data_IF_360556923199
#
_entry.id   IF_360556923199
#
_cell.length_a   1.000
_cell.length_b   1.000
_cell.length_c   1.000
_cell.angle_alpha   90.00
_cell.angle_beta   90.00
_cell.angle_gamma   90.00
#
_symmetry.space_group_name_H-M   'P 1'
#
loop_
_entity.id
_entity.type
_entity.pdbx_description
1 polymer ?
#
# COMPACT_ATOMS: atom_id res chain seq x y z
N UNK A 1 9.23 4.98 -11.54
CA UNK A 1 9.23 4.49 -10.39
C UNK A 1 9.84 4.85 -9.07
N UNK A 2 9.45 4.86 -8.00
CA UNK A 2 9.75 6.33 -6.94
C UNK A 2 11.27 5.65 -6.83
N UNK A 3 11.99 7.07 -6.38
CA UNK A 3 13.31 7.13 -6.72
C UNK A 3 14.07 5.99 -6.00
N UNK A 4 14.98 5.38 -5.37
CA UNK A 4 16.10 4.72 -4.71
C UNK A 4 15.78 5.35 -3.48
N UNK A 5 15.71 4.39 -2.57
CA UNK A 5 15.57 4.87 -0.83
C UNK A 5 16.05 4.08 -0.17
N UNK A 6 16.72 4.28 0.94
CA UNK A 6 16.91 3.57 1.85
C UNK A 6 17.32 4.13 3.17
N UNK A 7 17.03 3.05 4.30
CA UNK A 7 16.25 2.72 5.68
C UNK A 7 17.42 1.79 6.22
N UNK A 8 18.16 2.56 7.88
CA UNK A 8 18.77 1.36 8.67
C UNK A 8 19.99 1.08 8.37
N UNK A 9 20.29 -0.21 8.42
CA UNK A 9 21.63 -0.66 8.33
C UNK A 9 21.49 -1.46 7.59
N UNK A 10 22.57 -0.96 6.73
CA UNK A 10 22.98 -2.43 5.51
C UNK A 10 24.63 -2.72 5.15
N UNK A 11 24.51 -3.90 4.69
CA UNK A 11 26.01 -4.23 4.41
C UNK A 11 26.48 -3.38 2.45
N UNK A 12 28.01 -3.52 2.82
CA UNK A 12 28.27 -3.07 1.82
C UNK A 12 27.59 -3.34 0.24
N UNK A 13 27.26 -4.58 0.34
CA UNK A 13 27.41 -5.48 -0.83
C UNK A 13 25.88 -6.09 -0.80
N UNK A 14 25.05 -6.68 -1.56
CA UNK A 14 24.18 -7.12 -1.39
C UNK A 14 24.90 -8.78 -1.50
N UNK A 15 23.89 -10.14 -0.67
CA UNK A 15 24.11 -11.54 -0.65
C UNK A 15 25.34 -11.47 0.04
N UNK A 16 26.17 -10.79 0.86
CA UNK A 16 27.38 -11.02 2.06
C UNK A 16 26.70 -10.99 3.50
N UNK A 17 27.49 -11.85 3.65
CA UNK A 17 27.39 -12.77 4.95
C UNK A 17 27.21 -10.68 5.79
N UNK A 18 25.59 -10.55 6.47
CA UNK A 18 25.73 -9.41 7.42
C UNK A 18 25.38 -10.12 8.69
N UNK A 19 26.18 -9.53 9.38
CA UNK A 19 26.63 -10.06 10.93
C UNK A 19 25.95 -8.89 12.14
N UNK A 20 25.20 -9.57 13.04
CA UNK A 20 24.64 -8.96 13.99
C UNK A 20 25.55 -8.58 15.03
N UNK A 21 25.99 -7.83 16.15
CA UNK A 21 26.72 -7.58 17.26
C UNK A 21 26.92 -9.11 17.94
N UNK A 22 25.71 -9.76 17.87
CA UNK A 22 25.69 -11.12 18.43
C UNK A 22 26.55 -12.47 17.72
N UNK A 23 27.06 -11.84 16.81
CA UNK A 23 27.94 -12.85 15.84
C UNK A 23 27.02 -13.44 14.70
N UNK A 24 25.29 -13.83 14.81
CA UNK A 24 24.37 -14.33 13.88
C UNK A 24 24.22 -13.49 12.83
N UNK A 25 23.81 -14.14 11.77
CA UNK A 25 23.07 -13.52 10.53
C UNK A 25 22.00 -12.96 10.50
N UNK A 26 21.91 -11.32 10.02
CA UNK A 26 20.66 -11.02 9.53
C UNK A 26 19.93 -11.79 8.59
N UNK A 27 18.56 -11.50 8.53
CA UNK A 27 18.45 -12.63 7.61
C UNK A 27 17.98 -11.97 6.03
N UNK A 28 18.23 -12.33 4.94
CA UNK A 28 17.93 -11.49 3.54
C UNK A 28 16.52 -11.69 2.89
N UNK A 29 16.09 -10.66 2.89
CA UNK A 29 14.81 -11.07 1.96
C UNK A 29 14.49 -10.16 0.86
N UNK A 30 14.44 -10.90 -0.71
CA UNK A 30 14.40 -9.82 -1.52
C UNK A 30 12.99 -9.73 -1.85
N UNK A 31 12.32 -8.52 -2.01
CA UNK A 31 10.72 -8.24 -2.15
C UNK A 31 10.26 -7.65 -3.81
N UNK A 32 9.97 -8.40 -4.18
CA UNK A 32 9.39 -7.71 -5.58
C UNK A 32 7.44 -8.04 -6.03
N UNK A 33 7.63 -7.05 -6.51
CA UNK A 33 6.15 -7.06 -7.18
C UNK A 33 6.04 -7.55 -8.46
N UNK A 34 7.12 -7.98 -9.30
CA UNK A 34 7.01 -8.49 -10.40
C UNK A 34 8.25 -9.34 -10.79
N UNK A 35 8.49 -10.35 -9.80
CA UNK A 35 9.33 -11.88 -9.75
C UNK A 35 10.95 -10.85 -10.11
N UNK A 36 11.85 -11.27 -11.05
CA UNK A 36 12.64 -10.96 -11.05
C UNK A 36 13.01 -9.74 -12.01
N UNK A 37 11.97 -9.65 -13.04
CA UNK A 37 11.95 -8.27 -13.56
C UNK A 37 11.35 -6.89 -13.74
N UNK A 38 10.87 -6.76 -12.48
CA UNK A 38 10.87 -5.58 -11.74
C UNK A 38 10.86 -5.08 -10.97
N UNK A 39 10.96 -4.08 -10.65
CA UNK A 39 11.89 -3.03 -9.15
C UNK A 39 11.84 -4.01 -8.08
N UNK A 40 12.69 -4.00 -7.07
CA UNK A 40 12.95 -5.03 -6.04
C UNK A 40 13.31 -4.09 -4.78
N UNK A 41 13.05 -4.24 -3.77
CA UNK A 41 14.17 -4.16 -2.55
C UNK A 41 14.47 -5.07 -1.34
N UNK A 42 15.85 -4.88 -0.95
CA UNK A 42 16.19 -5.68 -0.07
C UNK A 42 16.33 -5.42 1.27
N UNK A 43 15.51 -6.53 1.73
CA UNK A 43 15.45 -6.45 3.55
C UNK A 43 16.21 -7.29 4.31
N UNK A 44 16.57 -6.46 5.35
CA UNK A 44 17.37 -7.32 6.25
C UNK A 44 17.02 -7.45 7.82
N UNK A 45 16.59 -8.43 8.47
CA UNK A 45 15.34 -9.37 9.16
C UNK A 45 16.40 -9.53 10.56
N UNK A 46 16.00 -9.96 11.45
CA UNK A 46 16.45 -9.84 13.29
C UNK A 46 15.84 -11.57 13.08
N UNK A 47 14.77 -11.78 12.30
CA UNK A 47 14.25 -13.66 12.24
C UNK A 47 14.12 -13.25 11.14
N UNK A 48 13.94 -14.95 10.66
CA UNK A 48 13.48 -15.56 9.03
C UNK A 48 11.93 -14.80 9.13
N UNK A 49 11.95 -14.45 7.97
CA UNK A 49 10.76 -13.80 7.38
C UNK A 49 9.46 -14.65 7.00
N UNK A 50 9.55 -16.08 6.95
CA UNK A 50 9.29 -17.26 6.58
C UNK A 50 8.48 -18.03 7.83
N UNK A 51 8.96 -17.74 8.65
CA UNK A 51 8.71 -18.67 10.07
C UNK A 51 7.30 -18.50 10.18
N UNK A 52 6.61 -19.03 10.26
CA UNK A 52 5.11 -19.39 10.36
C UNK A 52 4.69 -20.44 11.43
N UNK A 53 4.01 -20.19 12.65
CA UNK A 53 3.34 -20.95 13.52
C UNK A 53 2.80 -21.71 13.42
N UNK A 54 1.42 -21.22 13.03
CA UNK A 54 0.07 -22.14 12.71
C UNK A 54 -0.68 -20.64 12.01
N UNK A 55 -1.72 -21.58 10.82
CA UNK A 55 -2.65 -20.69 10.40
C UNK A 55 -3.88 -21.34 10.21
N UNK A 56 -5.21 -20.08 10.24
CA UNK A 56 -6.39 -20.11 10.48
C UNK A 56 -7.19 -19.85 8.98
N UNK A 57 -7.89 -20.59 8.06
CA UNK A 57 -8.51 -19.67 6.88
C UNK A 57 -9.79 -18.75 7.97
N UNK A 58 -10.11 -17.69 7.63
CA UNK A 58 -11.08 -16.80 7.88
C UNK A 58 -11.67 -16.88 6.75
N UNK A 59 -12.16 -17.30 5.76
CA UNK A 59 -13.11 -17.57 4.63
C UNK A 59 -13.04 -16.89 3.37
N UNK A 60 -13.85 -16.30 2.63
CA UNK A 60 -13.82 -15.57 1.56
C UNK A 60 -14.59 -14.72 1.64
N UNK A 61 -13.95 -13.24 0.44
CA UNK A 61 -13.83 -12.36 0.83
C UNK A 61 -13.82 -11.53 -0.41
N UNK A 62 -14.41 -12.63 -1.60
CA UNK A 62 -14.65 -11.61 -2.92
C UNK A 62 -15.92 -10.76 -3.02
N UNK A 63 -16.01 -9.70 -3.37
CA UNK A 63 -17.14 -8.61 -3.75
C UNK A 63 -17.94 -9.59 -4.44
N UNK A 64 -19.81 -9.79 -3.76
CA UNK A 64 -20.74 -10.15 -4.67
C UNK A 64 -21.11 -9.32 -5.83
N UNK A 65 -20.52 -9.22 -6.54
CA UNK A 65 -21.08 -8.39 -7.66
C UNK A 65 -22.82 -8.87 -8.33
N UNK A 66 -23.27 -7.60 -9.02
CA UNK A 66 -24.68 -7.86 -9.27
C UNK A 66 -24.71 -8.82 -10.64
N UNK A 67 -25.27 -9.30 -10.54
CA UNK A 67 -25.70 -10.84 -12.01
C UNK A 67 -25.45 -9.97 -13.35
N UNK A 68 -25.62 -10.62 -14.59
CA UNK A 68 -25.47 -9.81 -15.63
C UNK A 68 -27.34 -9.43 -15.85
N UNK A 69 -27.40 -8.25 -15.87
CA UNK A 69 -28.41 -7.50 -15.81
C UNK A 69 -28.37 -6.28 -17.22
N UNK A 70 -29.54 -6.16 -17.51
CA UNK A 70 -29.40 -5.07 -18.88
C UNK A 70 -28.93 -3.69 -18.04
N UNK A 71 -28.04 -2.96 -18.52
CA UNK A 71 -27.41 -1.47 -18.53
C UNK A 71 -28.31 -0.66 -17.44
N UNK A 72 -28.02 -0.39 -16.95
CA UNK A 72 -29.03 0.82 -15.70
C UNK A 72 -27.94 1.67 -15.07
N UNK A 73 -28.20 2.77 -14.96
CA UNK A 73 -27.14 3.75 -14.37
C UNK A 73 -27.58 4.17 -13.21
N UNK A 74 -26.66 4.43 -12.32
CA UNK A 74 -26.94 3.96 -10.42
C UNK A 74 -26.29 5.01 -10.12
N UNK A 75 -26.80 6.19 -9.73
CA UNK A 75 -25.91 6.96 -8.03
C UNK A 75 -25.72 6.37 -6.93
N UNK A 76 -24.64 6.39 -6.42
CA UNK A 76 -24.28 5.62 -5.06
C UNK A 76 -24.47 7.25 -4.19
N UNK A 77 -25.46 6.81 -3.14
CA UNK A 77 -25.32 7.62 -2.06
C UNK A 77 -24.72 7.36 -0.72
N UNK A 78 -23.10 7.52 -0.65
CA UNK A 78 -22.77 7.36 0.23
C UNK A 78 -22.27 7.57 0.86
N UNK A 79 -22.82 9.36 1.34
CA UNK A 79 -23.18 10.26 2.44
C UNK A 79 -23.79 9.35 3.82
N UNK A 80 -24.65 8.70 3.31
CA UNK A 80 -25.54 8.05 4.34
C UNK A 80 -25.19 6.51 5.12
N UNK A 81 -23.28 6.24 4.72
CA UNK A 81 -23.12 4.77 5.57
C UNK A 81 -22.91 5.42 7.01
N UNK A 82 -22.72 4.70 7.72
CA UNK A 82 -22.33 4.96 9.15
C UNK A 82 -20.74 4.32 9.22
N UNK A 83 -20.05 4.55 10.33
CA UNK A 83 -18.62 4.46 10.93
C UNK A 83 -19.14 2.76 11.45
N UNK A 84 -18.21 1.57 10.83
CA UNK A 84 -18.12 0.35 11.20
C UNK A 84 -16.62 0.01 11.21
N UNK A 85 -16.13 -0.80 12.12
CA UNK A 85 -14.98 -1.44 11.77
C UNK A 85 -13.58 -1.10 11.62
N UNK A 86 -12.78 -1.71 11.34
CA UNK A 86 -11.57 -0.89 10.59
C UNK A 86 -10.98 -0.53 9.28
N UNK A 87 -9.68 -0.36 8.97
CA UNK A 87 -9.46 0.28 7.89
C UNK A 87 -9.28 -1.18 6.82
N UNK A 88 -9.86 -2.23 7.05
CA UNK A 88 -10.13 -3.38 6.51
C UNK A 88 -11.08 -3.87 6.66
N UNK A 89 -11.89 -4.63 7.63
CA UNK A 89 -12.79 -5.12 7.80
C UNK A 89 -14.39 -4.05 7.23
N UNK A 90 -14.11 -2.94 7.62
CA UNK A 90 -15.21 -1.32 7.45
C UNK A 90 -15.42 -1.48 6.09
N UNK A 91 -15.04 -2.01 5.02
CA UNK A 91 -14.60 -1.39 3.40
C UNK A 91 -15.85 -1.65 3.19
N UNK A 92 -16.77 -1.24 2.35
CA UNK A 92 -17.66 -1.66 1.56
C UNK A 92 -17.57 -1.76 0.26
N UNK A 93 -17.83 -2.53 -0.99
CA UNK A 93 -17.27 -2.02 -2.00
C UNK A 93 -18.59 -1.34 -2.71
N UNK A 94 -18.05 -0.51 -3.82
CA UNK A 94 -19.38 -0.09 -4.45
C UNK A 94 -19.17 -0.15 -5.82
N UNK A 95 -17.60 -0.51 -6.52
CA UNK A 95 -17.53 -1.08 -8.00
C UNK A 95 -16.03 -2.03 -7.98
N UNK A 96 -16.31 -2.45 -8.91
CA UNK A 96 -14.70 -3.48 -9.38
C UNK A 96 -14.82 -4.09 -10.45
N UNK A 97 -14.00 -4.03 -11.25
CA UNK A 97 -13.49 -5.29 -12.54
C UNK A 97 -12.77 -5.98 -12.26
N UNK A 98 -11.89 -6.86 -13.27
CA UNK A 98 -10.87 -7.71 -13.02
C UNK A 98 -10.08 -6.85 -12.36
N UNK A 99 -9.44 -5.41 -12.86
CA UNK A 99 -8.45 -4.84 -12.41
C UNK A 99 -8.78 -4.24 -11.31
N UNK A 100 -9.44 -3.88 -10.85
CA UNK A 100 -9.21 -2.83 -9.75
C UNK A 100 -10.51 -3.30 -9.12
N UNK A 101 -10.71 -3.14 -7.51
CA UNK A 101 -12.38 -2.98 -6.45
C UNK A 101 -11.61 -1.47 -5.90
N UNK A 102 -13.21 -0.82 -5.87
CA UNK A 102 -13.23 0.54 -5.20
C UNK A 102 -13.70 0.16 -4.20
N UNK A 103 -13.74 0.84 -2.87
CA UNK A 103 -14.39 0.56 -1.65
C UNK A 103 -14.28 1.78 -0.90
N UNK A 104 -15.66 2.37 -0.26
CA UNK A 104 -15.43 3.21 0.30
C UNK A 104 -15.48 3.00 1.86
N UNK A 105 -14.85 3.17 2.81
CA UNK A 105 -14.57 3.59 4.16
C UNK A 105 -15.21 4.50 5.28
N UNK A 106 -15.62 4.12 6.49
CA UNK A 106 -15.91 4.93 7.31
C UNK A 106 -15.14 4.07 8.76
N UNK A 107 -14.13 4.55 8.92
CA UNK A 107 -13.30 3.76 9.92
C UNK A 107 -14.32 4.16 11.10
N UNK A 108 -14.18 3.05 12.24
CA UNK A 108 -14.56 3.20 13.66
C UNK A 108 -14.13 2.75 14.30
N UNK A 109 -13.17 2.08 14.50
CA UNK A 109 -11.92 0.95 15.55
C UNK A 109 -10.96 0.99 14.63
N UNK A 110 -9.84 1.05 15.45
CA UNK A 110 -8.94 0.58 15.15
C UNK A 110 -8.11 -0.54 14.68
N UNK A 111 -7.21 -0.89 14.08
CA UNK A 111 -6.49 -2.35 13.83
C UNK A 111 -5.90 -2.89 14.65
N UNK A 112 -6.28 -3.80 14.92
CA UNK A 112 -5.79 -4.67 15.91
C UNK A 112 -5.16 -5.90 15.47
N UNK A 113 -4.83 -5.90 13.91
CA UNK A 113 -4.28 -7.10 13.55
C UNK A 113 -3.12 -6.68 12.16
N UNK A 114 -1.60 -6.91 12.33
CA UNK A 114 -1.48 -6.90 11.10
C UNK A 114 -1.75 -7.07 9.46
N UNK A 115 -2.15 -6.25 8.50
CA UNK A 115 -2.47 -6.99 7.19
C UNK A 115 -1.39 -7.20 6.39
N UNK A 116 -1.59 -7.82 5.14
CA UNK A 116 -1.15 -8.41 4.03
C UNK A 116 -2.44 -8.72 2.49
N UNK A 117 -1.77 -7.65 1.95
CA UNK A 117 -2.42 -7.97 0.24
C UNK A 117 -1.72 -8.52 -0.41
N UNK A 118 -2.05 -10.21 -0.98
CA UNK A 118 -1.07 -10.84 -2.13
C UNK A 118 -2.18 -10.32 -3.14
N UNK A 119 -3.07 -9.83 -3.34
CA UNK A 119 -3.84 -10.28 -4.27
C UNK A 119 -3.31 -8.87 -5.36
N UNK A 120 -2.80 -7.53 -5.11
CA UNK A 120 -2.71 -6.66 -5.32
C UNK A 120 -2.11 -5.30 -4.64
N UNK A 121 -2.01 -4.52 -5.52
CA UNK A 121 -1.51 -3.25 -4.82
C UNK A 121 -2.70 -2.54 -3.95
N UNK A 122 -2.56 -1.51 -3.19
CA UNK A 122 -3.26 -0.90 -3.08
C UNK A 122 -3.37 0.46 -2.27
N UNK A 123 -4.54 1.23 -3.01
CA UNK A 123 -4.25 2.74 -2.69
C UNK A 123 -5.56 3.43 -1.64
N UNK A 124 -4.99 4.05 -0.37
CA UNK A 124 -5.83 4.56 0.10
C UNK A 124 -5.92 5.68 -0.07
N UNK A 125 -7.13 6.66 -0.22
CA UNK A 125 -7.14 8.30 0.09
C UNK A 125 -7.41 8.50 1.18
N UNK A 126 -7.09 9.63 1.81
CA UNK A 126 -7.23 9.65 3.17
C UNK A 126 -8.25 11.34 3.24
N UNK A 127 -9.43 11.06 3.33
CA UNK A 127 -10.36 12.10 3.44
C UNK A 127 -9.92 13.00 4.62
N UNK A 128 -10.26 12.75 5.78
CA UNK A 128 -10.09 13.37 6.54
C UNK A 128 -9.04 12.57 8.07
N UNK A 129 -8.89 13.66 8.66
CA UNK A 129 -7.65 13.10 9.76
C UNK A 129 -6.42 12.77 9.22
N UNK A 130 -5.83 12.13 10.47
CA UNK A 130 -4.06 11.90 10.41
C UNK A 130 -3.87 10.83 11.05
N UNK A 131 -2.25 10.37 10.91
CA UNK A 131 -1.65 9.33 11.73
C UNK A 131 -0.32 8.85 10.89
N UNK A 132 -0.40 7.46 11.36
CA UNK A 132 0.75 6.60 10.73
C UNK A 132 0.21 5.08 9.94
N UNK A 133 1.32 5.13 8.69
CA UNK A 133 1.63 3.49 8.46
C UNK A 133 2.69 3.06 8.84
N UNK A 134 2.27 2.14 9.39
CA UNK A 134 3.28 1.18 9.79
C UNK A 134 3.46 0.15 8.91
N UNK A 135 4.86 0.02 8.07
CA UNK A 135 5.29 -1.42 7.79
C UNK A 135 6.40 -1.85 7.77
N UNK A 136 6.25 -3.59 7.17
CA UNK A 136 7.74 -3.85 6.97
C UNK A 136 8.95 -2.99 6.43
N UNK A 137 8.37 -2.19 5.58
CA UNK A 137 9.34 -0.87 5.39
C UNK A 137 9.71 -0.04 6.05
N UNK A 138 8.77 0.51 7.15
CA UNK A 138 8.96 1.33 8.30
C UNK A 138 7.45 2.33 8.39
N UNK A 139 7.66 2.97 9.02
CA UNK A 139 6.41 4.13 9.57
C UNK A 139 6.66 5.30 8.58
N UNK A 140 5.49 5.45 8.11
CA UNK A 140 5.27 6.96 7.28
C UNK A 140 4.01 7.45 7.78
N UNK A 141 4.50 9.22 8.19
CA UNK A 141 3.45 9.58 8.90
C UNK A 141 2.10 9.83 7.70
N UNK A 142 1.23 10.14 7.73
CA UNK A 142 0.02 10.43 6.83
C UNK A 142 -0.99 11.80 7.27
N UNK A 143 -1.55 12.53 6.58
CA UNK A 143 -2.97 13.32 6.96
C UNK A 143 -3.62 13.12 5.55
N UNK A 144 -4.49 13.98 5.96
CA UNK A 144 -6.01 14.82 5.20
C UNK A 144 -5.35 14.70 3.44
N UNK A 145 -5.86 14.18 2.20
CA UNK A 145 -5.41 14.53 1.35
C UNK A 145 -4.57 13.28 0.87
N UNK A 146 -3.44 12.75 1.49
CA UNK A 146 -2.85 11.99 1.56
C UNK A 146 -3.21 10.55 0.31
N UNK A 147 -3.18 10.32 -0.41
CA UNK A 147 -2.85 9.03 -1.22
C UNK A 147 -1.59 8.21 -0.57
N UNK A 148 -2.18 6.83 0.19
CA UNK A 148 -0.85 6.10 0.48
C UNK A 148 -1.29 4.79 -0.60
N UNK A 149 -0.13 4.99 -1.21
CA UNK A 149 0.09 3.76 -2.47
C UNK A 149 0.77 2.25 -1.55
N UNK A 150 0.29 1.06 -1.45
CA UNK A 150 1.32 0.30 -0.68
C UNK A 150 1.16 -1.21 -1.63
N UNK A 151 2.31 -1.33 -2.01
CA UNK A 151 2.66 -2.33 -2.88
C UNK A 151 2.40 -3.59 -2.32
N UNK A 152 1.97 -4.33 -3.10
CA UNK A 152 1.28 -5.79 -2.89
C UNK A 152 2.49 -6.67 -2.26
N UNK A 153 2.07 -7.48 -1.46
CA UNK A 153 2.61 -8.66 -0.26
C UNK A 153 3.51 -7.54 1.00
N UNK A 154 3.39 -6.39 0.85
CA UNK A 154 3.78 -5.54 2.14
C UNK A 154 2.81 -6.08 3.26
N UNK A 155 3.55 -5.99 4.58
CA UNK A 155 2.61 -6.15 5.89
C UNK A 155 2.93 -5.02 6.22
N UNK A 156 1.32 -4.65 6.70
CA UNK A 156 1.16 -3.42 7.35
C UNK A 156 0.06 -3.29 8.01
N UNK A 157 -0.04 -1.90 8.81
CA UNK A 157 -1.43 -1.65 9.49
C UNK A 157 -1.20 0.20 9.90
N UNK A 158 -2.59 0.17 9.84
CA UNK A 158 -2.55 1.65 9.48
C UNK A 158 -2.96 2.44 11.17
N UNK A 159 -2.23 3.64 11.82
CA UNK A 159 -3.01 3.91 13.15
C UNK A 159 -3.06 5.39 12.55
N UNK A 160 -4.35 5.60 12.77
CA UNK A 160 -5.20 7.18 13.08
C UNK A 160 -4.98 7.57 14.18
N UNK A 161 -4.74 8.52 14.43
CA UNK A 161 -4.82 10.08 15.80
C UNK A 161 -5.73 9.63 16.08
N UNK A 162 -7.29 10.10 15.60
CA UNK A 162 -8.54 10.24 16.21
C UNK A 162 -9.34 9.04 14.85
N UNK A 163 -10.67 8.94 15.35
CA UNK A 163 -11.23 8.13 14.97
C UNK A 163 -12.72 9.05 15.21
N UNK A 164 -13.92 8.85 14.38
CA UNK A 164 -13.71 7.92 13.09
C UNK A 164 -12.77 8.80 11.87
N UNK A 165 -12.60 7.96 10.95
CA UNK A 165 -12.17 8.94 9.92
C UNK A 165 -12.77 8.27 8.37
N UNK A 166 -12.85 8.78 7.32
CA UNK A 166 -13.03 8.59 5.92
C UNK A 166 -12.19 8.15 5.05
N UNK A 167 -12.19 7.94 4.11
CA UNK A 167 -10.91 7.19 3.55
C UNK A 167 -11.80 6.34 1.71
N UNK A 168 -11.37 6.26 0.90
CA UNK A 168 -11.50 5.37 -0.43
C UNK A 168 -9.96 4.09 -0.08
N UNK A 169 -10.45 3.47 -0.33
CA UNK A 169 -9.88 2.11 -0.90
C UNK A 169 -9.64 1.63 -2.33
N UNK A 170 -8.76 1.77 -2.48
CA UNK A 170 -8.59 0.82 -4.45
C UNK A 170 -7.97 -0.16 -3.73
N UNK A 171 -8.11 -1.51 -4.43
CA UNK A 171 -7.56 -2.88 -4.41
C UNK A 171 -7.56 -3.26 -6.13
N UNK A 172 -6.02 -3.15 -5.97
CA UNK A 172 -5.68 -2.88 -7.81
C UNK A 172 -4.98 -4.57 -8.25
N UNK A 173 -5.80 -4.93 -8.89
CA UNK A 173 -4.95 -6.67 -9.40
C UNK A 173 -3.78 -5.89 -10.08
N UNK A 174 -2.84 -5.52 -9.76
CA UNK A 174 -1.58 -5.23 -10.84
C UNK A 174 -0.93 -3.94 -10.08
N UNK A 175 0.28 -3.23 -10.80
CA UNK A 175 0.86 -2.40 -9.82
C UNK A 175 0.38 -1.10 -10.31
N UNK A 176 0.32 -0.17 -9.19
CA UNK A 176 -0.30 1.01 -9.09
C UNK A 176 1.12 1.77 -9.66
N UNK A 177 1.34 2.46 -10.89
CA UNK A 177 2.11 3.71 -11.12
C UNK A 177 1.92 5.02 -11.31
N UNK A 178 3.40 6.00 -11.50
CA UNK A 178 2.98 7.15 -12.29
C UNK A 178 2.71 6.98 -13.32
N UNK A 179 1.33 7.44 -14.29
CA UNK A 179 0.96 7.36 -15.36
C UNK A 179 2.33 7.40 -16.04
N UNK A 180 2.29 6.76 -17.72
CA UNK A 180 3.53 6.55 -18.26
C UNK A 180 3.56 7.84 -19.42
N UNK A 181 2.53 8.60 -19.24
CA UNK A 181 2.54 10.01 -19.97
C UNK A 181 3.57 10.85 -19.10
N UNK A 182 4.13 11.06 -17.70
CA UNK A 182 4.48 11.71 -16.82
C UNK A 182 5.85 11.23 -16.08
N UNK A 183 6.15 10.08 -17.41
CA UNK A 183 7.83 9.40 -17.18
C UNK A 183 8.19 8.94 -18.14
N UNK A 184 9.80 8.69 -18.23
CA UNK A 184 10.58 8.50 -19.52
C UNK A 184 10.58 7.02 -19.65
N UNK A 185 11.07 6.28 -19.87
CA UNK A 185 11.81 5.23 -20.24
C UNK A 185 12.66 4.27 -18.97
N UNK A 186 12.98 5.37 -18.07
CA UNK A 186 13.81 4.67 -17.28
C UNK A 186 13.02 4.99 -16.05
N UNK A 187 11.67 5.27 -16.04
CA UNK A 187 10.77 5.91 -15.18
C UNK A 187 10.94 7.01 -14.18
N UNK A 188 11.68 7.86 -14.81
CA UNK A 188 11.79 9.14 -13.97
C UNK A 188 10.49 9.74 -14.65
N UNK A 189 9.96 10.68 -13.96
CA UNK A 189 9.36 11.76 -13.82
C UNK A 189 9.73 12.94 -14.51
N UNK A 190 8.67 13.01 -15.36
CA UNK A 190 9.36 14.38 -16.53
C UNK A 190 9.14 15.71 -15.75
N UNK A 191 9.64 16.61 -16.04
CA UNK A 191 9.49 18.02 -15.98
C UNK A 191 8.32 18.81 -16.05
N UNK A 192 7.44 18.44 -17.07
CA UNK A 192 6.01 18.85 -17.38
C UNK A 192 4.78 17.92 -16.44
N UNK A 193 5.74 17.01 -15.73
CA UNK A 193 4.47 16.22 -14.87
C UNK A 193 3.84 16.92 -13.98
N UNK A 194 2.99 16.90 -13.41
CA UNK A 194 2.10 17.45 -12.38
C UNK A 194 2.43 17.35 -10.89
N UNK A 195 3.41 16.45 -10.71
CA UNK A 195 4.09 16.69 -9.61
C UNK A 195 5.53 15.70 -9.54
N UNK A 196 6.52 15.15 -8.64
CA UNK A 196 7.64 15.07 -8.81
C UNK A 196 8.04 14.22 -8.09
N UNK A 197 9.40 13.59 -8.18
CA UNK A 197 9.81 12.45 -6.95
C UNK A 197 9.36 12.98 -5.73
N UNK A 198 10.08 14.25 -5.33
CA UNK A 198 10.47 14.86 -3.64
C UNK A 198 8.78 15.07 -3.08
N UNK A 199 7.84 14.74 -4.13
CA UNK A 199 6.48 14.74 -3.39
C UNK A 199 5.85 13.43 -2.83
N UNK A 200 6.38 12.71 -3.42
CA UNK A 200 6.37 11.17 -3.06
C UNK A 200 7.27 10.99 -1.59
N UNK A 201 6.66 10.71 -0.35
CA UNK A 201 7.27 10.62 1.11
C UNK A 201 7.16 9.57 1.25
N UNK A 202 8.31 8.53 1.50
CA UNK A 202 8.42 7.25 1.90
C UNK A 202 9.03 6.87 3.22
N UNK A 203 9.23 5.53 3.89
CA UNK A 203 8.92 6.06 5.22
C UNK A 203 10.70 6.09 5.91
N UNK A 204 10.42 6.77 6.68
CA UNK A 204 11.19 8.09 7.36
C UNK A 204 12.47 7.51 8.52
N UNK A 205 11.74 6.01 9.35
CA UNK A 205 11.95 5.52 10.45
C UNK A 205 11.47 4.01 10.39
N UNK A 206 12.30 3.17 10.96
CA UNK A 206 12.20 1.54 10.95
C UNK A 206 10.81 1.66 11.65
N UNK A 207 9.76 0.84 11.85
CA UNK A 207 9.05 0.08 12.44
C UNK A 207 9.78 -1.48 13.10
N UNK A 208 9.26 -1.08 14.74
CA UNK A 208 9.66 -1.67 15.76
C UNK A 208 8.59 -2.24 15.95
N UNK A 209 8.50 -4.01 16.36
CA UNK A 209 7.52 -4.76 16.78
C UNK A 209 8.47 -5.59 17.85
N UNK A 210 7.80 -6.44 19.09
CA UNK A 210 8.40 -7.54 19.69
C UNK A 210 7.13 -8.52 19.87
N UNK A 211 7.49 -9.66 19.75
CA UNK A 211 7.04 -10.86 20.66
C UNK A 211 6.11 -11.28 19.09
N UNK A 212 5.21 -12.61 19.69
CA UNK A 212 4.56 -12.81 18.33
C UNK A 212 3.32 -12.15 17.79
N UNK A 213 3.20 -12.36 16.46
CA UNK A 213 1.67 -11.43 15.95
C UNK A 213 1.21 -12.25 14.93
N UNK A 214 -0.02 -11.68 14.80
CA UNK A 214 -0.60 -12.26 13.71
C UNK A 214 -0.95 -11.23 12.98
N UNK A 215 -1.53 -11.89 11.07
CA UNK A 215 -1.21 -11.40 9.95
C UNK A 215 -2.22 -12.01 9.60
N UNK A 216 -3.33 -11.08 8.86
CA UNK A 216 -4.17 -11.10 8.35
C UNK A 216 -4.09 -10.69 6.64
N UNK A 217 -4.01 -12.28 5.93
CA UNK A 217 -3.41 -12.13 4.65
C UNK A 217 -4.82 -12.26 3.74
N UNK A 218 -5.01 -11.36 2.65
CA UNK A 218 -5.52 -11.78 1.59
C UNK A 218 -5.00 -12.59 0.52
N UNK A 219 -5.50 -12.92 0.07
CA UNK A 219 -4.91 -13.63 -1.42
C UNK A 219 -5.83 -14.82 -1.83
N UNK A 220 -5.86 -14.65 -3.23
CA UNK A 220 -6.91 -15.32 -4.14
C UNK A 220 -8.63 -15.03 -3.49
N UNK A 221 -9.03 -13.89 -3.52
CA UNK A 221 -10.06 -13.74 -2.58
C UNK A 221 -10.67 -14.04 -1.83
N UNK A 222 -9.94 -14.90 -0.71
CA UNK A 222 -9.65 -15.29 0.60
C UNK A 222 -8.84 -14.76 1.49
N UNK A 223 -9.05 -14.63 2.89
CA UNK A 223 -8.47 -14.07 4.49
C UNK A 223 -7.73 -15.10 4.82
N UNK A 224 -6.76 -15.13 5.05
CA UNK A 224 -6.21 -16.50 6.31
C UNK A 224 -5.24 -15.37 7.09
N UNK A 225 -5.77 -15.78 8.23
CA UNK A 225 -4.59 -15.61 9.83
C UNK A 225 -3.44 -16.31 10.13
N UNK A 226 -2.28 -15.96 9.70
CA UNK A 226 -1.22 -16.78 9.93
C UNK A 226 -0.83 -15.78 11.57
N UNK A 227 -0.44 -16.37 12.19
CA UNK A 227 0.51 -16.77 13.61
C UNK A 227 1.78 -16.72 13.57
N UNK A 228 2.69 -15.61 13.56
CA UNK A 228 3.99 -15.38 13.32
C UNK A 228 4.59 -15.56 14.97
N UNK A 229 5.52 -16.74 15.32
CA UNK A 229 6.17 -16.77 16.42
C UNK A 229 7.26 -15.10 16.69
N UNK A 230 7.65 -14.60 15.82
CA UNK A 230 8.75 -13.43 16.09
C UNK A 230 7.39 -12.07 15.50
N UNK A 231 7.66 -10.60 15.70
CA UNK A 231 6.92 -9.82 14.71
C UNK A 231 7.51 -9.29 13.84
N UNK A 232 6.68 -9.15 12.46
CA UNK A 232 7.24 -9.32 10.89
C UNK A 232 7.77 -7.66 10.87
N UNK A 233 7.73 -6.68 11.97
CA UNK A 233 8.60 -5.48 11.91
C UNK A 233 10.09 -5.24 12.79
N UNK A 234 10.65 -6.17 11.96
CA UNK A 234 12.15 -6.53 12.58
C UNK A 234 13.05 -6.37 11.63
N UNK A 235 12.74 -5.15 10.58
CA UNK A 235 13.83 -5.19 9.63
C UNK A 235 14.89 -4.10 10.23
N UNK A 236 16.61 -4.70 10.31
CA UNK A 236 16.87 -3.91 10.13
C UNK A 236 17.26 -2.79 9.50
N UNK A 237 17.17 -3.05 8.29
CA UNK A 237 17.77 -2.09 7.22
C UNK A 237 17.20 -2.61 6.05
N UNK A 238 17.03 -1.82 4.96
CA UNK A 238 16.53 -2.11 3.76
C UNK A 238 17.05 -0.82 2.59
N UNK A 239 16.99 -1.22 1.31
CA UNK A 239 16.92 -0.37 0.05
C UNK A 239 16.11 -1.12 -1.17
N UNK A 240 15.67 -0.02 -2.00
CA UNK A 240 15.57 -0.11 -3.11
C UNK A 240 14.29 0.82 -3.67
N UNK A 241 13.75 0.14 -4.68
CA UNK A 241 12.48 0.08 -5.26
C UNK A 241 11.09 0.64 -5.24
N UNK A 242 11.20 -0.59 -4.23
CA UNK A 242 9.31 -0.98 -4.07
C UNK A 242 9.11 -0.61 -2.74
N UNK A 243 8.70 0.41 -2.40
CA UNK A 243 8.30 0.70 -1.08
C UNK A 243 6.77 1.63 -0.73
N UNK A 244 6.31 1.72 0.14
CA UNK A 244 4.89 2.03 0.53
C UNK A 244 5.19 3.77 0.65
N UNK A 245 4.29 4.46 -0.05
CA UNK A 245 4.42 5.76 -0.02
C UNK A 245 3.21 6.79 0.01
N UNK A 246 3.40 8.15 0.56
CA UNK A 246 1.73 8.96 0.38
C UNK A 246 2.63 9.91 -0.71
N UNK A 247 2.02 10.67 -0.87
CA UNK A 247 1.15 11.59 -1.84
C UNK A 247 0.02 12.46 -1.77
N UNK A 248 0.43 13.83 -1.43
CA UNK A 248 -0.63 14.63 -1.02
C UNK A 248 -1.55 15.29 -2.35
N UNK A 249 -2.93 15.20 -2.26
CA UNK A 249 -3.79 15.99 -3.46
C UNK A 249 -2.83 17.55 -3.37
N UNK A 250 -2.76 18.13 -2.49
CA UNK A 250 -2.21 19.28 -2.82
C UNK A 250 -1.04 19.81 -3.30
N UNK A 251 0.00 18.89 -3.07
CA UNK A 251 0.94 18.54 -3.97
C UNK A 251 0.77 18.36 -5.44
N UNK A 252 -0.51 18.19 -5.74
CA UNK A 252 -0.65 18.23 -7.57
C UNK A 252 -0.63 19.62 -8.17
N UNK A 253 0.18 19.53 -9.03
CA UNK A 253 -0.22 20.95 -10.03
C UNK A 253 -0.90 21.15 -10.54
N UNK A 254 -2.10 21.32 -11.06
CA UNK A 254 -2.48 21.57 -11.79
C UNK A 254 -2.34 21.82 -13.36
N UNK A 255 -2.48 21.51 -14.10
CA UNK A 255 -2.14 21.59 -15.68
C UNK A 255 -3.42 22.79 -16.19
N UNK A 256 -3.10 23.87 -16.61
CA UNK A 256 -4.32 24.38 -16.88
C UNK A 256 -3.84 25.23 -18.82
N UNK A 257 -5.09 25.20 -19.08
CA UNK A 257 -5.10 25.96 -20.91
C UNK A 257 -6.03 26.76 -20.86
N UNK A 258 -6.15 27.46 -22.15
CA UNK A 258 -7.18 28.71 -22.17
C UNK A 258 -8.30 27.49 -22.49
N UNK A 259 -7.89 26.42 -22.80
CA UNK A 259 -9.47 25.88 -22.92
C UNK A 259 -10.14 24.86 -21.49
N UNK A 260 -11.27 24.26 -21.43
CA UNK A 260 -11.07 23.32 -20.37
C UNK A 260 -10.57 22.09 -21.41
N UNK A 261 -9.21 21.78 -20.19
CA UNK A 261 -8.54 20.20 -20.54
C UNK A 261 -9.10 19.30 -20.26
N UNK A 262 -8.81 18.43 -21.35
CA UNK A 262 -9.51 16.56 -20.64
C UNK A 262 -9.07 15.71 -19.38
N UNK A 263 -9.73 15.06 -18.80
CA UNK A 263 -9.74 14.55 -17.65
C UNK A 263 -8.23 13.87 -17.58
N UNK A 264 -7.82 13.16 -18.58
CA UNK A 264 -6.24 12.74 -18.20
C UNK A 264 -5.17 13.76 -17.91
N UNK A 265 -5.18 15.03 -17.85
CA UNK A 265 -4.73 15.78 -17.41
C UNK A 265 -4.05 15.75 -15.84
N UNK A 266 -5.04 15.76 -14.91
CA UNK A 266 -5.67 15.34 -13.39
C UNK A 266 -5.07 13.89 -13.28
N UNK A 267 -4.33 12.52 -14.03
CA UNK A 267 -4.16 11.86 -13.72
C UNK A 267 -3.03 11.61 -12.40
N UNK A 268 -3.46 11.13 -11.00
CA UNK A 268 -2.44 11.16 -10.65
C UNK A 268 -1.85 9.48 -10.76
N UNK A 269 -2.66 8.47 -10.27
CA UNK A 269 -2.17 7.37 -10.85
C UNK A 269 -2.46 6.48 -11.96
N UNK A 270 -1.89 5.45 -12.09
CA UNK A 270 -2.19 4.57 -12.82
C UNK A 270 -2.14 3.10 -12.71
N UNK A 271 -2.93 1.95 -13.01
CA UNK A 271 -2.72 0.72 -13.06
C UNK A 271 -3.61 0.26 -14.71
N UNK A 272 -3.50 -1.11 -14.22
CA UNK A 272 -4.28 -1.93 -15.78
C UNK A 272 -5.85 -1.76 -15.65
N UNK A 273 -6.48 -0.96 -16.72
CA UNK A 273 -7.56 -0.92 -16.70
C UNK A 273 -8.32 0.13 -15.99
N UNK A 274 -7.64 0.87 -15.75
CA UNK A 274 -8.19 2.26 -14.57
C UNK A 274 -6.96 3.49 -14.40
N UNK A 275 -7.63 4.72 -14.03
CA UNK A 275 -6.73 5.52 -13.49
C UNK A 275 -7.30 6.17 -12.17
N UNK A 276 -6.60 6.52 -11.50
CA UNK A 276 -7.14 7.37 -10.59
C UNK A 276 -6.70 9.07 -10.61
N UNK A 277 -7.74 10.04 -10.85
CA UNK A 277 -7.42 11.23 -11.02
C UNK A 277 -7.84 12.36 -9.65
#
# INVERSE_FOLDING_TARGET
MPRYHHLGFLPKKHHTQFRRPDGRLYTEQLFSTRGFSGPTSTLYHYDVPTAVESFHDCGNVKPRYLEDEALRHRHFRTRGLQPQGDAISGRVTLMGNQDIEWHQVWVAEPMETLYKNADGDECLFIHDGSGTLETLFGELDFRAGDYLVIPRGTIWRIRFDTLPVRMLAFVAFGPIEVPRRYRNDQGQILEHAPYSERDLRGPDRLAKGEGPADVIIRARGRLTRYSYPTHPFDVVGWDGYVWPFAFNIADFQPIVGRIHLPPPIHQTFSGPGFVIC
#
